data_IF_345073575750
#
_entry.id   IF_345073575750
#
_cell.length_a   1.000
_cell.length_b   1.000
_cell.length_c   1.000
_cell.angle_alpha   90.00
_cell.angle_beta   90.00
_cell.angle_gamma   90.00
#
_symmetry.space_group_name_H-M   'P 1'
#
loop_
_entity.id
_entity.type
_entity.pdbx_description
1 polymer ?
#
# COMPACT_ATOMS: atom_id res chain seq x y z
N UNK A 1 2.19 28.96 -9.38
CA UNK A 1 2.82 27.62 -8.89
C UNK A 1 1.34 26.75 -8.68
N UNK A 2 0.91 25.70 -9.23
CA UNK A 2 -0.02 25.14 -9.14
C UNK A 2 0.48 24.30 -7.84
N UNK A 3 -0.45 24.36 -6.83
CA UNK A 3 -0.45 23.66 -5.30
C UNK A 3 -1.17 22.38 -5.93
N UNK A 4 -0.18 21.43 -5.96
CA UNK A 4 -0.27 20.57 -5.96
C UNK A 4 -0.62 19.24 -4.55
N UNK A 5 -1.59 19.75 -3.88
CA UNK A 5 -1.79 19.36 -2.82
C UNK A 5 -3.17 18.50 -3.22
N UNK A 6 -3.10 17.32 -2.68
CA UNK A 6 -4.35 16.13 -3.00
C UNK A 6 -5.02 16.30 -2.11
N UNK A 7 -6.96 16.17 -2.72
CA UNK A 7 -7.64 16.26 -1.23
C UNK A 7 -7.11 15.30 -0.28
N UNK A 8 -7.99 15.10 0.92
CA UNK A 8 -8.38 14.14 1.51
C UNK A 8 -8.93 12.91 0.95
N UNK A 9 -9.70 13.17 0.31
CA UNK A 9 -10.48 11.75 -0.58
C UNK A 9 -9.69 11.27 -1.62
N UNK A 10 -8.50 11.90 -2.43
CA UNK A 10 -7.83 11.51 -3.37
C UNK A 10 -6.54 10.82 -2.25
N UNK A 11 -6.33 11.74 -1.62
CA UNK A 11 -4.68 10.79 -0.27
C UNK A 11 -5.76 9.36 -0.59
N UNK A 12 -6.79 9.35 0.21
CA UNK A 12 -7.30 7.94 0.93
C UNK A 12 -7.73 7.26 -0.32
N UNK A 13 -7.69 7.55 -1.72
CA UNK A 13 -8.44 6.71 -2.71
C UNK A 13 -6.48 6.25 -3.27
N UNK A 14 -5.75 7.40 -3.20
CA UNK A 14 -4.20 6.65 -3.53
C UNK A 14 -4.06 5.27 -2.43
N UNK A 15 -4.13 5.40 -0.94
CA UNK A 15 -3.95 4.40 -0.13
C UNK A 15 -4.54 3.07 -0.70
N UNK A 16 -6.18 3.43 -0.69
CA UNK A 16 -6.77 2.19 -1.37
C UNK A 16 -6.19 1.30 -1.76
N UNK A 17 -5.59 1.96 -3.51
CA UNK A 17 -4.94 1.51 -4.72
C UNK A 17 -3.74 1.07 -4.18
N UNK A 18 -3.22 1.39 -3.38
CA UNK A 18 -1.50 1.51 -3.06
C UNK A 18 -2.02 -0.21 -2.43
N UNK A 19 -2.56 -0.69 -1.53
CA UNK A 19 -2.73 -1.57 -0.39
C UNK A 19 -3.83 -2.84 -1.96
N UNK A 20 -4.40 -2.49 -2.65
CA UNK A 20 -4.96 -3.02 -3.68
C UNK A 20 -4.15 -3.83 -4.48
N UNK A 21 -2.94 -3.05 -4.76
CA UNK A 21 -2.04 -3.56 -5.64
C UNK A 21 -0.77 -4.40 -4.94
N UNK A 22 -0.18 -4.17 -3.80
CA UNK A 22 0.40 -5.01 -2.67
C UNK A 22 -0.80 -6.20 -2.34
N UNK A 23 -2.01 -6.29 -2.21
CA UNK A 23 -2.59 -7.56 -1.82
C UNK A 23 -2.44 -8.77 -3.17
N UNK A 24 -2.72 -8.27 -4.65
CA UNK A 24 -3.03 -8.44 -5.87
C UNK A 24 -1.59 -8.82 -6.18
N UNK A 25 -0.74 -8.20 -5.89
CA UNK A 25 0.99 -8.75 -5.95
C UNK A 25 1.19 -10.12 -5.18
N UNK A 26 1.03 -9.84 -3.81
CA UNK A 26 0.90 -10.82 -2.86
C UNK A 26 0.08 -12.20 -3.38
N UNK A 27 -0.99 -12.45 -3.17
CA UNK A 27 -1.90 -12.99 -4.16
C UNK A 27 -1.50 -13.87 -5.02
N UNK A 28 -0.87 -13.28 -6.33
CA UNK A 28 -0.35 -13.86 -7.42
C UNK A 28 1.06 -14.73 -7.11
N UNK A 29 2.04 -13.80 -6.22
CA UNK A 29 2.59 -14.89 -5.82
C UNK A 29 2.28 -16.41 -5.23
N UNK A 30 1.43 -16.58 -4.32
CA UNK A 30 0.87 -17.54 -3.69
C UNK A 30 0.38 -18.27 -4.39
N UNK A 31 -0.11 -18.57 -5.36
CA UNK A 31 -0.08 -19.35 -6.75
C UNK A 31 1.30 -20.00 -7.11
N UNK A 32 2.03 -19.44 -7.25
CA UNK A 32 3.49 -20.03 -7.37
C UNK A 32 4.04 -20.64 -6.88
N UNK A 33 4.41 -20.31 -5.65
CA UNK A 33 5.09 -20.26 -4.44
C UNK A 33 4.53 -21.57 -3.83
N UNK A 34 5.65 -22.69 -2.71
CA UNK A 34 5.46 -23.37 -1.98
C UNK A 34 5.95 -23.28 -0.88
N UNK A 35 5.56 -24.09 0.19
CA UNK A 35 6.49 -23.82 1.36
C UNK A 35 7.04 -22.79 2.56
N UNK A 36 8.09 -22.36 2.99
CA UNK A 36 7.84 -21.32 3.59
C UNK A 36 7.73 -19.78 2.55
N UNK A 37 8.08 -19.75 1.75
CA UNK A 37 7.38 -18.52 0.53
C UNK A 37 6.32 -18.35 0.40
N UNK A 38 5.58 -19.48 0.42
CA UNK A 38 3.96 -19.52 0.00
C UNK A 38 3.60 -19.02 1.59
N UNK A 39 3.63 -19.44 2.67
CA UNK A 39 3.04 -19.42 3.69
C UNK A 39 3.68 -17.14 4.33
N UNK A 40 4.90 -16.73 3.68
CA UNK A 40 5.17 -15.52 3.84
C UNK A 40 4.49 -14.43 3.08
N UNK A 41 4.06 -14.87 2.07
CA UNK A 41 3.23 -13.85 1.38
C UNK A 41 1.94 -14.02 1.57
N UNK A 42 0.93 -15.10 2.26
CA UNK A 42 0.05 -15.27 2.43
C UNK A 42 -0.28 -14.51 3.81
N UNK A 43 0.78 -14.12 4.71
CA UNK A 43 0.77 -13.06 5.85
C UNK A 43 1.07 -11.63 5.37
N UNK A 44 1.46 -11.87 4.28
CA UNK A 44 2.02 -9.93 3.65
C UNK A 44 0.38 -9.58 3.01
N UNK A 45 0.15 -10.52 2.06
CA UNK A 45 -1.21 -10.37 1.68
C UNK A 45 -2.25 -9.98 2.71
N UNK A 46 -2.44 -11.05 3.78
CA UNK A 46 -3.34 -10.47 5.09
C UNK A 46 -3.17 -9.37 5.46
N UNK A 47 -1.94 -8.35 5.37
CA UNK A 47 -1.60 -7.11 6.21
C UNK A 47 -2.70 -6.33 5.28
N UNK A 48 -2.09 -6.75 3.65
CA UNK A 48 -2.73 -4.82 2.78
C UNK A 48 -3.83 -5.13 3.06
N UNK A 49 -4.41 -6.29 2.96
CA UNK A 49 -6.28 -6.79 2.66
C UNK A 49 -6.39 -5.35 4.07
N UNK A 50 -6.28 -6.08 5.53
CA UNK A 50 -6.93 -5.09 6.30
C UNK A 50 -6.51 -3.74 6.37
N UNK A 51 -5.23 -3.33 5.94
CA UNK A 51 -5.31 -1.69 5.22
C UNK A 51 -5.99 -1.44 4.58
N UNK A 52 -5.92 -2.14 3.52
CA UNK A 52 -7.43 -1.61 1.95
C UNK A 52 -8.40 -1.13 3.00
N UNK A 53 -8.96 -2.45 3.37
CA UNK A 53 -10.27 -2.14 4.36
C UNK A 53 -10.55 -0.86 5.53
N UNK A 54 -9.20 -0.83 6.21
CA UNK A 54 -9.19 0.28 6.94
C UNK A 54 -9.15 1.60 6.03
N UNK A 55 -8.72 1.84 5.29
CA UNK A 55 -8.64 2.94 4.37
C UNK A 55 -9.75 3.49 3.71
N UNK A 56 -10.59 2.03 2.97
CA UNK A 56 -11.52 2.01 2.16
C UNK A 56 -12.87 2.47 3.59
N UNK A 57 -12.87 1.83 4.30
CA UNK A 57 -13.84 2.82 5.60
C UNK A 57 -14.02 4.19 5.61
N UNK A 58 -12.42 4.42 6.05
CA UNK A 58 -12.22 5.78 6.02
C UNK A 58 -12.63 6.93 4.91
N UNK A 59 -12.47 6.22 3.72
CA UNK A 59 -13.20 7.24 2.49
C UNK A 59 -14.60 6.94 2.56
N UNK A 60 -15.03 5.87 2.68
CA UNK A 60 -17.01 5.63 2.62
C UNK A 60 -17.50 6.87 3.87
N UNK A 61 -16.49 6.62 5.17
CA UNK A 61 -17.03 7.92 5.91
C UNK A 61 -16.97 9.28 5.68
N UNK A 62 -15.89 9.75 4.86
CA UNK A 62 -15.89 10.92 4.56
C UNK A 62 -16.81 11.41 3.08
N UNK A 63 -16.76 10.50 2.18
CA UNK A 63 -17.12 10.98 1.00
C UNK A 63 -18.78 10.85 1.27
N UNK A 64 -19.31 10.36 2.25
CA UNK A 64 -21.04 10.57 2.22
C UNK A 64 -21.23 11.88 3.09
N UNK A 65 -19.84 12.85 3.38
CA UNK A 65 -20.27 14.41 3.52
C UNK A 65 -20.67 15.50 2.28
N UNK A 66 -22.04 15.52 2.03
CA UNK A 66 -22.04 16.62 0.87
C UNK A 66 -21.46 17.57 0.73
N UNK A 67 -20.67 18.39 1.26
CA UNK A 67 -20.02 19.21 1.34
C UNK A 67 -18.96 18.65 0.69
N UNK A 68 -18.19 17.66 0.37
CA UNK A 68 -16.71 17.46 0.02
C UNK A 68 -17.32 16.88 -1.56
N UNK A 69 -16.92 17.45 -2.43
CA UNK A 69 -17.27 16.92 -3.81
C UNK A 69 -16.48 15.68 -3.59
N UNK A 70 -16.83 14.40 -3.98
CA UNK A 70 -15.75 12.80 -4.31
C UNK A 70 -16.55 12.24 -5.16
N UNK A 71 -17.47 12.71 -6.23
CA UNK A 71 -18.08 12.19 -7.13
C UNK A 71 -17.04 11.77 -8.45
N UNK A 72 -16.63 12.53 -8.72
CA UNK A 72 -15.23 12.37 -9.83
C UNK A 72 -14.57 11.04 -9.33
N UNK A 73 -14.50 10.90 -8.10
CA UNK A 73 -13.06 9.73 -7.91
C UNK A 73 -14.28 8.27 -8.17
N UNK A 74 -15.11 8.50 -8.45
CA UNK A 74 -15.50 7.21 -8.75
C UNK A 74 -15.88 6.87 -10.50
N UNK A 75 -15.07 8.24 -11.22
CA UNK A 75 -14.81 8.08 -12.56
C UNK A 75 -13.23 7.06 -12.87
N UNK A 76 -13.66 6.20 -13.64
CA UNK A 76 -12.27 5.60 -14.07
C UNK A 76 -11.55 6.00 -14.49
N UNK A 77 -11.16 7.10 -15.19
CA UNK A 77 -10.36 7.50 -15.55
C UNK A 77 -9.20 8.49 -14.94
N UNK A 78 -10.41 8.88 -13.38
CA UNK A 78 -9.86 9.30 -12.24
C UNK A 78 -8.77 8.56 -11.44
N UNK A 79 -9.48 7.41 -11.35
CA UNK A 79 -9.03 6.00 -10.52
C UNK A 79 -7.95 6.07 -11.63
N UNK A 80 -7.64 5.74 -12.65
CA UNK A 80 -6.28 5.57 -13.44
C UNK A 80 -5.33 6.09 -13.51
N UNK A 81 -5.59 7.49 -13.57
CA UNK A 81 -4.91 8.56 -13.40
C UNK A 81 -3.68 8.31 -12.04
N UNK A 82 -4.50 8.02 -10.90
CA UNK A 82 -4.11 8.27 -9.74
C UNK A 82 -3.72 7.34 -9.20
N UNK A 83 -4.11 5.95 -9.63
CA UNK A 83 -3.48 4.97 -10.06
C UNK A 83 -1.57 4.67 -10.32
N UNK A 84 -1.80 5.46 -11.92
CA UNK A 84 -0.70 5.58 -12.47
C UNK A 84 0.58 6.26 -12.11
N UNK A 85 0.07 7.12 -10.86
CA UNK A 85 0.82 8.27 -9.60
C UNK A 85 1.67 6.88 -9.27
N UNK A 86 1.44 5.67 -8.80
CA UNK A 86 1.84 5.15 -7.57
C UNK A 86 2.93 3.95 -8.70
N UNK A 87 1.83 3.39 -9.58
CA UNK A 87 2.08 2.37 -10.51
C UNK A 87 3.96 2.99 -10.38
N UNK A 88 4.24 3.85 -10.70
CA UNK A 88 5.31 4.20 -11.30
C UNK A 88 6.23 4.48 -10.19
N UNK A 89 6.17 4.25 -8.50
CA UNK A 89 6.53 4.78 -7.71
C UNK A 89 6.91 3.18 -6.33
N UNK A 90 6.01 2.75 -6.49
CA UNK A 90 5.84 1.54 -5.09
C UNK A 90 5.51 0.12 -5.69
N UNK A 91 5.09 0.21 -6.93
CA UNK A 91 4.87 -1.45 -7.60
C UNK A 91 5.32 -1.42 -9.24
N UNK A 92 6.80 -1.79 -9.23
CA UNK A 92 7.54 -1.65 -10.55
C UNK A 92 6.54 -3.04 -11.52
N UNK A 93 5.44 -2.81 -12.56
CA UNK A 93 5.03 -3.60 -13.34
C UNK A 93 6.07 -4.07 -13.97
N UNK A 94 6.79 -4.04 -14.43
CA UNK A 94 7.72 -5.03 -15.16
C UNK A 94 8.28 -5.96 -14.44
N UNK A 95 8.31 -5.64 -12.99
CA UNK A 95 8.74 -6.54 -12.40
C UNK A 95 7.90 -8.11 -12.40
N UNK A 96 8.18 -9.06 -13.19
CA UNK A 96 7.55 -10.72 -12.99
C UNK A 96 7.14 -11.37 -11.73
N UNK A 97 6.24 -11.50 -11.47
CA UNK A 97 5.45 -12.26 -9.96
C UNK A 97 6.70 -13.29 -9.65
N UNK A 98 6.90 -13.95 -10.89
CA UNK A 98 7.98 -15.26 -10.90
C UNK A 98 9.35 -14.85 -10.53
N UNK A 99 10.00 -14.20 -10.67
CA UNK A 99 11.20 -13.31 -10.70
C UNK A 99 11.01 -12.47 -8.93
N UNK A 100 10.46 -11.88 -8.66
CA UNK A 100 10.33 -11.31 -7.25
C UNK A 100 9.68 -12.52 -6.20
N UNK A 101 9.18 -13.40 -6.61
CA UNK A 101 8.99 -14.44 -5.61
C UNK A 101 9.50 -15.60 -6.09
N UNK A 102 10.90 -16.21 -6.99
CA UNK A 102 11.89 -16.99 -6.90
C UNK A 102 12.08 -17.56 -5.37
N UNK A 103 12.30 -17.40 -4.86
CA UNK A 103 12.42 -17.88 -3.52
C UNK A 103 11.78 -17.17 -2.35
N UNK A 104 12.39 -17.42 -0.96
CA UNK A 104 11.83 -17.00 0.26
C UNK A 104 12.19 -15.62 0.49
N UNK A 105 14.06 -15.34 0.08
CA UNK A 105 14.89 -14.51 -0.03
C UNK A 105 14.51 -13.59 -0.47
N UNK A 106 14.19 -13.49 -1.78
CA UNK A 106 13.66 -12.67 -2.98
C UNK A 106 12.26 -12.03 -2.64
N UNK A 107 11.63 -12.74 -2.22
CA UNK A 107 10.09 -12.37 -1.61
C UNK A 107 10.49 -10.88 -0.52
N UNK A 108 11.09 -11.48 0.75
CA UNK A 108 11.15 -10.82 1.27
C UNK A 108 12.11 -9.25 1.16
N UNK A 109 12.87 -9.27 0.38
CA UNK A 109 13.72 -8.02 -0.20
C UNK A 109 12.87 -7.58 -1.14
N UNK A 110 11.68 -7.61 -1.89
CA UNK A 110 11.11 -6.77 -2.52
C UNK A 110 10.23 -6.48 -1.42
N UNK A 111 9.59 -7.57 -0.63
CA UNK A 111 8.52 -7.24 0.48
C UNK A 111 9.28 -5.75 1.33
N UNK A 112 10.32 -5.20 1.52
CA UNK A 112 10.94 -4.76 2.23
C UNK A 112 11.00 -3.24 1.66
N UNK A 113 11.33 -3.11 0.43
CA UNK A 113 11.52 -2.03 -0.48
C UNK A 113 10.13 -1.27 -0.56
N UNK A 114 8.95 -2.31 -0.74
CA UNK A 114 7.78 -2.25 -1.05
C UNK A 114 7.25 -1.30 0.29
N UNK A 115 7.39 -1.74 1.24
CA UNK A 115 6.92 -1.13 2.69
C UNK A 115 8.03 0.05 2.89
N UNK A 116 9.02 -0.31 2.62
CA UNK A 116 9.73 1.59 2.63
C UNK A 116 9.43 2.67 1.47
N UNK A 117 8.81 1.94 0.69
CA UNK A 117 8.14 3.11 -0.40
C UNK A 117 7.15 3.58 0.32
N UNK A 118 5.84 2.50 0.87
CA UNK A 118 4.94 2.81 1.09
C UNK A 118 4.67 4.03 2.48
N UNK A 119 5.77 3.82 3.67
CA UNK A 119 6.01 3.80 4.76
C UNK A 119 6.29 5.89 4.01
N UNK A 120 7.05 5.87 3.10
CA UNK A 120 7.45 7.24 2.31
C UNK A 120 6.35 8.36 1.99
N UNK A 121 5.46 7.19 1.34
CA UNK A 121 4.26 7.97 0.60
C UNK A 121 3.38 8.14 1.96
N UNK A 122 3.10 7.41 2.99
CA UNK A 122 2.23 7.57 4.12
C UNK A 122 2.53 9.14 4.62
N UNK A 123 4.01 9.19 4.68
CA UNK A 123 4.62 9.92 5.40
C UNK A 123 4.33 11.25 5.03
N UNK A 124 4.40 11.61 3.63
CA UNK A 124 3.76 12.83 3.08
C UNK A 124 2.90 13.03 3.00
N UNK A 125 1.70 11.76 2.84
CA UNK A 125 0.29 11.99 3.39
C UNK A 125 0.05 12.23 4.15
N UNK A 126 0.97 12.35 5.48
CA UNK A 126 0.62 12.75 6.83
C UNK A 126 0.68 14.03 7.08
N UNK A 127 1.69 14.62 6.08
CA UNK A 127 1.89 15.99 6.51
C UNK A 127 0.93 16.77 5.73
N UNK A 128 -0.06 16.35 4.67
CA UNK A 128 -1.17 16.97 3.51
C UNK A 128 -2.22 16.81 4.43
N UNK A 129 -1.96 15.89 5.23
CA UNK A 129 -3.92 15.45 5.77
C UNK A 129 -4.16 17.02 7.27
N UNK A 130 -5.28 17.22 7.48
CA UNK A 130 -5.58 18.15 8.13
C UNK A 130 -6.38 17.69 9.35
N UNK A 131 -7.80 16.74 8.40
CA UNK A 131 -8.33 16.37 9.39
C UNK A 131 -8.06 14.87 10.20
N UNK A 132 -8.36 15.36 11.78
CA UNK A 132 -8.16 14.36 12.82
C UNK A 132 -8.17 12.82 12.86
N UNK A 133 -9.29 12.36 12.54
CA UNK A 133 -9.92 10.88 12.00
C UNK A 133 -8.70 10.18 10.91
N UNK A 134 -8.06 11.07 10.00
CA UNK A 134 -7.53 10.62 8.66
C UNK A 134 -6.26 10.16 9.14
N UNK A 135 -5.86 11.53 9.72
CA UNK A 135 -3.98 11.97 10.79
C UNK A 135 -4.10 10.74 11.75
N UNK A 136 -5.34 10.25 12.46
CA UNK A 136 -5.51 9.52 13.70
C UNK A 136 -5.08 8.05 13.19
N UNK A 137 -5.64 7.52 12.12
CA UNK A 137 -5.84 5.95 11.21
C UNK A 137 -4.51 6.00 10.58
N UNK A 138 -4.09 6.82 9.59
CA UNK A 138 -2.77 7.18 8.70
C UNK A 138 -1.78 6.69 9.61
N UNK A 139 -1.80 7.46 11.12
CA UNK A 139 -0.76 7.43 12.06
C UNK A 139 -0.38 5.71 12.69
N UNK A 140 -1.53 5.38 12.94
CA UNK A 140 -1.53 4.31 13.04
C UNK A 140 -1.09 2.91 12.35
N UNK A 141 -2.00 2.76 10.28
CA UNK A 141 -0.93 2.12 9.58
C UNK A 141 0.36 2.71 9.33
N UNK A 142 0.69 3.84 9.43
CA UNK A 142 2.39 4.42 9.26
C UNK A 142 2.67 3.48 10.24
N UNK A 143 2.57 3.51 11.31
CA UNK A 143 3.60 2.87 12.39
C UNK A 143 3.30 1.59 12.43
N UNK A 144 2.43 0.56 11.56
CA UNK A 144 2.40 -0.85 11.69
C UNK A 144 3.07 -1.12 10.05
N UNK A 145 3.07 -0.01 9.17
CA UNK A 145 4.74 -0.33 7.99
C UNK A 145 5.56 -0.07 8.79
N UNK A 146 6.31 0.82 9.12
CA UNK A 146 7.74 0.95 9.98
C UNK A 146 7.73 -0.48 10.77
N UNK A 147 7.30 -1.22 11.32
CA UNK A 147 6.83 -2.26 12.31
C UNK A 147 7.50 -3.57 11.54
N UNK A 148 6.51 -3.79 9.89
CA UNK A 148 6.66 -4.57 8.61
C UNK A 148 8.26 -4.15 8.36
N UNK A 149 8.65 -3.53 7.75
CA UNK A 149 9.79 -3.35 7.80
C UNK A 149 10.85 -3.33 8.10
N UNK A 150 11.07 -3.32 9.42
CA UNK A 150 11.64 -3.88 10.92
C UNK A 150 11.82 -4.90 11.22
N UNK A 151 10.75 -5.96 10.89
CA UNK A 151 10.44 -7.08 10.74
C UNK A 151 10.85 -8.00 9.29
N UNK A 152 10.45 -7.90 8.61
CA UNK A 152 10.98 -8.14 7.42
C UNK A 152 12.64 -7.96 6.76
N UNK A 153 13.25 -7.08 7.58
CA UNK A 153 14.52 -6.83 7.44
C UNK A 153 15.18 -7.56 8.28
N UNK A 154 15.18 -7.69 9.17
CA UNK A 154 15.58 -8.80 10.12
C UNK A 154 15.13 -10.18 9.63
N UNK A 155 13.85 -10.46 9.40
CA UNK A 155 13.71 -11.86 8.28
C UNK A 155 14.65 -12.28 7.52
N UNK A 156 15.00 -11.18 6.90
CA UNK A 156 15.89 -11.21 5.32
C UNK A 156 17.37 -11.83 6.16
N UNK A 157 17.95 -10.44 7.01
CA UNK A 157 19.25 -11.11 7.88
C UNK A 157 19.78 -12.46 8.18
N UNK A 158 18.64 -12.99 8.92
CA UNK A 158 18.34 -14.39 9.34
C UNK A 158 18.26 -15.28 8.49
N UNK A 159 18.03 -14.81 7.20
CA UNK A 159 18.10 -16.38 6.27
C UNK A 159 19.25 -15.85 5.07
N UNK A 160 19.92 -15.10 5.85
CA UNK A 160 21.72 -14.92 4.57
C UNK A 160 22.70 -14.95 5.33
N UNK A 161 22.36 -15.06 6.91
CA UNK A 161 23.45 -15.72 7.48
C UNK A 161 23.01 -17.16 7.82
#
# INVERSE_FOLDING_TARGET
MANNSFSILEMLKIAVLMEEEGYKFYTNGINHTTGKTQKFLKVAAGQEFVHKEKFQKLYDKISQNKEIESEYLLDSEVSGYLKGLIEDRVFDKSEQPEDAFKDLKTAIQHAVKTEELTVQVYSHMYEGISKKDAKDILSVILEEEKGHVAYFSKLLKDIVD
#
